data_IF_481194351962
#
_entry.id   IF_481194351962
#
_cell.length_a   1.000
_cell.length_b   1.000
_cell.length_c   1.000
_cell.angle_alpha   90.00
_cell.angle_beta   90.00
_cell.angle_gamma   90.00
#
_symmetry.space_group_name_H-M   'P 1'
#
loop_
_entity.id
_entity.type
_entity.pdbx_description
1 polymer ?
#
# COMPACT_ATOMS: atom_id res chain seq x y z
N UNK A 1 10.63 -0.50 -47.10
CA UNK A 1 10.82 -1.14 -45.68
C UNK A 1 10.53 -0.08 -44.60
N UNK A 2 9.33 0.23 -43.57
CA UNK A 2 9.11 1.73 -42.97
C UNK A 2 9.77 1.18 -41.50
N UNK A 3 10.57 1.71 -41.75
CA UNK A 3 11.17 1.71 -39.76
C UNK A 3 10.48 2.77 -39.46
N UNK A 4 9.76 1.98 -38.63
CA UNK A 4 8.92 2.40 -37.67
C UNK A 4 9.70 3.86 -36.64
N UNK A 5 9.90 4.87 -36.17
CA UNK A 5 10.09 5.51 -35.65
C UNK A 5 9.99 4.98 -34.48
N UNK A 6 10.34 4.22 -33.65
CA UNK A 6 10.53 4.62 -31.59
C UNK A 6 9.99 5.84 -31.54
N UNK A 7 8.83 6.19 -30.63
CA UNK A 7 8.60 7.73 -30.38
C UNK A 7 9.79 7.33 -28.95
N UNK A 8 10.43 8.24 -28.59
CA UNK A 8 11.31 8.32 -27.26
C UNK A 8 10.60 8.26 -25.78
N UNK A 9 10.73 7.04 -25.14
CA UNK A 9 9.55 6.81 -23.90
C UNK A 9 10.08 7.75 -22.65
N UNK A 10 9.20 8.24 -22.31
CA UNK A 10 9.74 9.49 -20.73
C UNK A 10 10.52 8.67 -20.03
N UNK A 11 10.59 7.84 -19.63
CA UNK A 11 11.78 7.05 -18.56
C UNK A 11 11.79 7.45 -17.07
N UNK A 12 11.52 8.65 -16.65
CA UNK A 12 10.97 8.93 -15.62
C UNK A 12 10.57 7.92 -14.27
N UNK A 13 11.16 7.89 -13.49
CA UNK A 13 10.69 6.71 -11.81
C UNK A 13 9.82 8.18 -11.24
N UNK A 14 9.23 7.10 -10.41
CA UNK A 14 8.69 7.32 -9.12
C UNK A 14 9.22 7.95 -8.05
N UNK A 15 9.01 8.98 -7.28
CA UNK A 15 9.85 9.80 -6.20
C UNK A 15 9.95 9.03 -4.82
N UNK A 16 11.07 9.24 -4.53
CA UNK A 16 11.29 8.53 -2.89
C UNK A 16 11.75 6.93 -3.22
N UNK A 17 12.22 7.01 -4.76
CA UNK A 17 13.42 5.60 -4.91
C UNK A 17 14.79 5.61 -4.54
N UNK A 18 15.79 6.87 -4.39
CA UNK A 18 16.72 7.52 -3.98
C UNK A 18 17.50 7.04 -3.24
N UNK A 19 16.70 6.12 -2.44
CA UNK A 19 17.31 5.68 -0.86
C UNK A 19 17.10 4.43 -0.62
N UNK A 20 17.22 3.58 -1.04
CA UNK A 20 16.82 2.06 -1.01
C UNK A 20 17.00 1.12 -1.95
N UNK A 21 17.49 -0.62 -1.23
CA UNK A 21 17.64 -1.55 -2.54
C UNK A 21 16.06 -1.44 -3.11
N UNK A 22 15.53 -1.17 -3.88
CA UNK A 22 14.97 -1.13 -5.34
C UNK A 22 14.48 -2.70 -5.27
N UNK A 23 13.75 -3.58 -5.06
CA UNK A 23 12.66 -4.83 -5.61
C UNK A 23 10.93 -4.21 -5.69
N UNK A 24 10.77 -4.38 -6.48
CA UNK A 24 8.81 -4.27 -6.88
C UNK A 24 8.88 -3.60 -8.13
N UNK A 25 7.35 -3.33 -7.91
CA UNK A 25 7.16 -2.54 -9.14
C UNK A 25 7.05 -0.79 -8.98
N UNK A 26 7.67 -0.72 -7.98
CA UNK A 26 8.16 0.97 -7.89
C UNK A 26 9.52 1.26 -8.83
N UNK A 27 9.83 0.45 -9.68
CA UNK A 27 11.25 0.51 -10.89
C UNK A 27 10.95 0.55 -12.65
N UNK A 28 9.33 0.42 -12.58
CA UNK A 28 8.81 0.55 -13.32
C UNK A 28 8.84 2.01 -14.16
N UNK A 29 9.24 2.24 -15.45
CA UNK A 29 9.51 3.73 -15.58
C UNK A 29 8.39 3.96 -16.49
N UNK A 30 8.24 5.71 -16.83
CA UNK A 30 6.86 6.38 -17.46
C UNK A 30 6.85 5.77 -18.33
N UNK A 31 5.97 4.79 -19.42
CA UNK A 31 5.89 4.22 -20.90
C UNK A 31 5.48 5.04 -21.98
N UNK A 32 5.10 6.37 -21.29
CA UNK A 32 4.34 7.33 -22.15
C UNK A 32 5.07 7.69 -22.83
N UNK A 33 5.04 8.92 -24.04
CA UNK A 33 5.48 9.36 -24.63
C UNK A 33 6.36 10.77 -23.95
N UNK A 34 7.65 10.83 -24.53
CA UNK A 34 8.51 11.86 -24.37
C UNK A 34 8.26 13.22 -24.13
N UNK A 35 8.46 14.08 -23.17
CA UNK A 35 7.30 15.25 -23.12
C UNK A 35 5.67 15.61 -23.54
N UNK A 36 5.55 14.39 -22.76
CA UNK A 36 3.89 13.95 -22.20
C UNK A 36 3.51 14.66 -20.95
N UNK A 37 1.99 15.89 -20.52
CA UNK A 37 2.08 16.33 -19.61
C UNK A 37 1.22 15.68 -19.00
N UNK A 38 0.97 16.37 -17.63
CA UNK A 38 0.90 15.06 -16.46
C UNK A 38 0.88 14.21 -15.90
N UNK A 39 0.16 13.40 -15.24
CA UNK A 39 0.89 12.04 -14.48
C UNK A 39 1.24 11.07 -15.61
N UNK A 40 2.79 10.93 -14.56
CA UNK A 40 3.50 9.80 -15.38
C UNK A 40 2.93 8.28 -15.20
N UNK A 41 2.90 7.64 -15.91
CA UNK A 41 2.31 6.04 -16.21
C UNK A 41 2.94 4.72 -16.12
N UNK A 42 3.24 3.76 -16.01
CA UNK A 42 3.98 2.51 -16.18
C UNK A 42 2.77 1.83 -16.86
N UNK A 43 3.79 0.99 -16.99
CA UNK A 43 3.52 -0.36 -17.77
C UNK A 43 2.10 -1.07 -17.58
N UNK A 44 1.81 -0.58 -15.90
CA UNK A 44 0.78 -1.31 -15.32
C UNK A 44 -0.48 -0.19 -15.32
N UNK A 45 -0.38 0.85 -15.71
CA UNK A 45 -1.50 1.98 -15.89
C UNK A 45 -1.69 2.24 -14.31
N UNK A 46 -0.68 2.33 -13.67
CA UNK A 46 -0.24 3.01 -12.05
C UNK A 46 0.38 4.31 -12.28
N UNK A 47 -0.50 5.76 -12.14
CA UNK A 47 -0.36 6.94 -11.86
C UNK A 47 0.34 7.67 -10.83
N UNK A 48 1.60 8.47 -11.07
CA UNK A 48 1.91 9.11 -10.49
C UNK A 48 2.40 10.64 -10.98
N UNK A 49 2.30 12.08 -9.77
CA UNK A 49 2.77 12.90 -10.38
C UNK A 49 4.48 13.16 -9.88
N UNK A 50 4.60 13.87 -11.28
CA UNK A 50 6.49 13.87 -10.94
C UNK A 50 6.58 15.48 -9.81
N UNK A 51 6.39 15.41 -8.76
CA UNK A 51 6.60 16.79 -8.00
C UNK A 51 7.82 17.35 -8.20
N UNK A 52 8.44 18.14 -9.05
CA UNK A 52 9.55 18.16 -10.37
C UNK A 52 9.77 19.24 -8.59
N UNK A 53 11.21 19.01 -7.73
CA UNK A 53 11.92 20.05 -7.17
C UNK A 53 11.76 21.29 -7.33
N UNK A 54 11.13 22.26 -7.04
CA UNK A 54 11.06 23.54 -7.39
C UNK A 54 9.74 24.48 -6.33
N UNK A 55 10.62 24.97 -4.94
CA UNK A 55 9.95 26.13 -4.41
C UNK A 55 9.02 25.60 -2.58
N UNK A 56 10.23 25.96 -1.78
CA UNK A 56 9.63 26.30 -0.62
C UNK A 56 8.70 25.85 0.30
N UNK A 57 9.55 24.91 1.06
CA UNK A 57 8.61 24.91 2.51
C UNK A 57 8.64 25.88 3.10
N UNK A 58 7.57 27.15 3.75
CA UNK A 58 7.57 27.75 4.41
C UNK A 58 8.02 26.87 6.42
N UNK A 59 8.63 26.79 6.98
CA UNK A 59 9.16 26.32 8.02
C UNK A 59 7.87 26.64 8.92
N UNK A 60 6.67 25.61 9.44
CA UNK A 60 5.91 25.67 10.40
C UNK A 60 6.52 24.60 11.16
N UNK A 61 7.14 25.44 11.86
CA UNK A 61 7.56 25.06 13.59
C UNK A 61 5.81 25.30 14.33
N UNK A 62 5.67 24.17 14.64
CA UNK A 62 4.03 24.30 15.04
C UNK A 62 4.15 22.73 15.72
N UNK A 63 4.50 22.42 16.97
CA UNK A 63 3.77 22.31 18.05
C UNK A 63 3.01 21.11 17.86
N UNK A 64 3.47 20.80 18.79
CA UNK A 64 3.29 18.57 18.93
C UNK A 64 1.62 19.10 19.68
N UNK A 65 0.16 19.38 18.83
CA UNK A 65 -0.76 18.91 19.16
C UNK A 65 -0.99 17.04 19.27
N UNK A 66 -0.67 16.44 20.16
CA UNK A 66 -1.29 14.99 19.74
C UNK A 66 -3.10 15.22 20.66
N UNK A 67 -3.77 15.99 19.41
CA UNK A 67 -5.09 16.12 19.75
C UNK A 67 -5.81 14.94 20.20
N UNK A 68 -6.00 14.69 21.68
CA UNK A 68 -7.01 13.48 22.13
C UNK A 68 -8.12 13.40 21.21
N UNK A 69 -8.87 13.24 19.76
CA UNK A 69 -9.53 13.32 18.65
C UNK A 69 -9.45 12.22 18.14
N UNK A 70 -8.50 11.45 18.08
CA UNK A 70 -8.79 9.88 17.72
C UNK A 70 -9.45 9.03 18.51
N UNK A 71 -9.72 9.16 19.55
CA UNK A 71 -10.42 8.58 20.32
C UNK A 71 -12.26 8.65 20.34
N UNK A 72 -12.17 9.84 19.37
CA UNK A 72 -13.91 10.02 18.92
C UNK A 72 -14.37 9.99 17.84
N UNK A 73 -13.34 9.35 16.42
CA UNK A 73 -13.39 9.11 15.40
C UNK A 73 -14.59 7.81 15.46
N UNK A 74 -15.56 8.01 14.72
CA UNK A 74 -16.54 7.17 14.75
C UNK A 74 -15.75 5.66 14.36
N UNK A 75 -15.63 4.01 14.77
CA UNK A 75 -14.82 3.40 14.24
C UNK A 75 -15.98 2.84 12.72
N UNK A 76 -14.82 2.77 12.27
CA UNK A 76 -15.26 2.58 10.90
C UNK A 76 -15.61 1.03 10.77
N UNK A 77 -17.47 1.30 10.64
CA UNK A 77 -18.40 0.01 10.70
C UNK A 77 -17.48 -1.00 10.03
N UNK A 78 -17.40 -2.39 10.64
CA UNK A 78 -16.47 -3.21 10.29
C UNK A 78 -16.85 -3.52 8.77
N UNK A 79 -15.92 -3.64 7.96
CA UNK A 79 -16.36 -3.77 6.33
C UNK A 79 -16.61 -5.30 6.33
N UNK A 80 -17.81 -5.89 6.02
CA UNK A 80 -18.42 -7.22 5.90
C UNK A 80 -17.45 -7.88 4.97
N UNK A 81 -16.78 -9.45 6.26
CA UNK A 81 -15.75 -10.03 5.45
C UNK A 81 -16.13 -11.09 5.18
N UNK A 82 -15.43 -12.07 4.70
CA UNK A 82 -15.49 -13.36 4.36
C UNK A 82 -15.32 -14.04 5.44
N UNK A 83 -16.00 -15.22 7.05
CA UNK A 83 -15.48 -16.10 7.31
C UNK A 83 -14.82 -17.18 6.79
N UNK A 84 -13.55 -17.60 6.99
CA UNK A 84 -12.47 -18.93 6.23
C UNK A 84 -12.91 -20.25 7.09
N UNK A 85 -14.44 -20.10 8.10
CA UNK A 85 -14.53 -21.28 8.73
C UNK A 85 -15.79 -21.93 8.17
N UNK A 86 -16.67 -20.68 7.79
CA UNK A 86 -18.11 -21.34 6.93
C UNK A 86 -18.17 -20.88 5.41
N UNK A 87 -17.57 -19.90 5.15
CA UNK A 87 -17.59 -19.05 4.09
C UNK A 87 -18.73 -18.06 3.67
N UNK A 88 -19.30 -17.59 5.14
CA UNK A 88 -20.20 -16.18 4.97
C UNK A 88 -19.76 -15.23 5.11
N UNK A 89 -20.35 -14.52 4.59
CA UNK A 89 -20.14 -12.98 5.13
C UNK A 89 -21.00 -12.61 6.75
N UNK A 90 -19.54 -11.99 7.39
CA UNK A 90 -19.84 -11.75 8.58
C UNK A 90 -19.81 -9.99 8.59
N UNK A 91 -20.70 -9.34 9.65
CA UNK A 91 -20.54 -7.99 10.02
C UNK A 91 -19.77 -7.95 11.08
N UNK A 92 -19.31 -8.91 11.95
CA UNK A 92 -18.39 -8.89 13.13
C UNK A 92 -17.36 -9.76 13.04
N UNK A 93 -16.52 -9.30 11.63
CA UNK A 93 -15.28 -10.29 11.60
C UNK A 93 -13.80 -9.94 12.86
N UNK A 94 -13.52 -11.36 13.34
CA UNK A 94 -13.06 -11.58 13.46
C UNK A 94 -11.08 -12.06 13.52
N UNK A 95 -10.04 -11.29 13.17
CA UNK A 95 -9.15 -11.84 13.15
C UNK A 95 -8.71 -13.09 13.36
N UNK A 96 -8.27 -13.49 12.91
CA UNK A 96 -7.97 -15.17 12.98
C UNK A 96 -6.63 -15.19 12.58
N UNK A 97 -5.56 -14.88 11.81
CA UNK A 97 -4.40 -15.62 11.28
C UNK A 97 -4.12 -13.72 9.81
N UNK A 98 -2.75 -13.91 10.09
CA UNK A 98 -1.95 -13.28 8.89
C UNK A 98 -1.23 -14.24 8.40
N UNK A 99 -1.17 -13.92 6.95
CA UNK A 99 -0.63 -14.77 5.91
C UNK A 99 0.75 -13.33 5.29
N UNK A 100 1.90 -13.95 6.02
CA UNK A 100 2.81 -12.98 5.47
C UNK A 100 2.85 -13.58 3.86
N UNK A 101 3.09 -12.36 2.96
CA UNK A 101 3.59 -12.39 1.85
C UNK A 101 5.71 -12.65 1.63
N UNK A 102 5.86 -12.89 0.62
CA UNK A 102 7.30 -13.42 0.40
C UNK A 102 7.39 -11.83 -0.60
N UNK A 103 6.49 -11.09 -0.69
CA UNK A 103 7.05 -10.07 -2.25
C UNK A 103 5.65 -8.76 -1.72
N UNK A 104 5.18 -8.86 -0.81
CA UNK A 104 4.11 -7.35 -0.14
C UNK A 104 3.83 -7.47 1.06
N UNK A 105 2.66 -7.00 1.44
CA UNK A 105 1.79 -6.60 2.53
C UNK A 105 1.38 -8.50 2.87
N UNK A 106 0.79 -8.67 3.86
CA UNK A 106 0.29 -10.03 3.94
C UNK A 106 -1.06 -10.07 4.18
N UNK A 107 -1.68 -11.04 4.09
CA UNK A 107 -3.35 -11.17 4.33
C UNK A 107 -3.93 -11.42 5.49
N UNK A 108 -4.42 -10.58 6.21
CA UNK A 108 -5.11 -10.71 7.25
C UNK A 108 -6.39 -11.68 6.92
N UNK A 109 -6.76 -12.95 7.64
CA UNK A 109 -8.09 -13.97 7.30
C UNK A 109 -8.93 -13.35 8.94
N UNK A 110 -9.73 -13.35 8.10
CA UNK A 110 -11.15 -13.14 9.35
C UNK A 110 -12.32 -14.31 9.60
N UNK A 111 -12.92 -14.55 10.44
CA UNK A 111 -13.74 -15.63 10.91
C UNK A 111 -14.84 -14.87 11.57
N UNK A 112 -15.88 -15.31 11.59
CA UNK A 112 -17.27 -14.79 12.30
C UNK A 112 -16.90 -15.71 14.16
N UNK A 113 -17.89 -14.55 14.63
CA UNK A 113 -17.40 -14.94 16.21
C UNK A 113 -17.88 -16.07 16.67
N UNK A 114 -18.68 -17.12 15.72
CA UNK A 114 -19.40 -18.24 16.25
C UNK A 114 -17.70 -19.46 15.71
N UNK A 115 -17.30 -19.09 14.32
CA UNK A 115 -16.07 -19.85 14.15
C UNK A 115 -14.60 -19.87 14.57
N UNK A 116 -14.39 -18.27 15.15
CA UNK A 116 -12.86 -18.22 15.60
C UNK A 116 -12.78 -18.67 16.58
N UNK A 117 -13.19 -19.20 18.10
CA UNK A 117 -12.67 -19.92 18.40
C UNK A 117 -12.62 -21.45 18.39
N UNK A 118 -12.98 -21.97 17.08
CA UNK A 118 -12.93 -23.13 16.78
C UNK A 118 -11.41 -23.21 15.74
N UNK A 119 -11.35 -22.00 15.16
CA UNK A 119 -9.56 -22.09 14.76
C UNK A 119 -8.43 -21.67 15.82
N UNK A 120 -7.52 -22.36 15.22
CA UNK A 120 -5.95 -22.31 15.97
C UNK A 120 -5.75 -20.80 16.13
N UNK A 121 -5.44 -19.83 16.86
CA UNK A 121 -5.42 -18.68 16.82
C UNK A 121 -3.66 -18.48 15.82
N UNK A 122 -3.29 -17.96 14.34
CA UNK A 122 -2.20 -17.58 13.85
C UNK A 122 -1.34 -16.48 14.83
N UNK A 123 -0.13 -16.75 14.60
CA UNK A 123 0.65 -15.97 15.09
C UNK A 123 0.10 -14.48 15.17
N UNK A 124 -0.44 -13.68 16.16
CA UNK A 124 -1.08 -12.35 16.16
C UNK A 124 0.77 -11.47 15.29
N UNK A 125 0.32 -10.67 14.33
CA UNK A 125 1.47 -9.58 13.42
C UNK A 125 1.95 -8.58 15.17
N UNK A 126 1.38 -8.48 16.35
CA UNK A 126 1.86 -7.65 17.25
C UNK A 126 3.35 -8.26 17.80
N UNK A 127 3.86 -9.15 17.41
CA UNK A 127 5.27 -9.32 17.75
C UNK A 127 6.50 -9.94 16.95
N UNK A 128 6.18 -9.20 15.70
CA UNK A 128 7.12 -9.71 14.73
C UNK A 128 8.16 -8.31 15.54
N UNK A 129 9.04 -8.00 16.04
CA UNK A 129 10.23 -7.13 16.69
C UNK A 129 11.15 -8.27 15.97
N UNK A 130 11.48 -7.25 15.14
CA UNK A 130 13.34 -7.39 14.45
C UNK A 130 14.33 -8.57 14.63
N UNK A 131 13.89 -9.44 13.66
CA UNK A 131 15.26 -10.22 13.37
C UNK A 131 15.95 -10.22 11.99
N UNK A 132 16.94 -8.75 12.34
CA UNK A 132 17.81 -8.74 11.21
C UNK A 132 18.75 -9.55 11.77
N UNK A 133 18.89 -9.98 10.35
CA UNK A 133 20.40 -10.99 10.26
C UNK A 133 21.05 -10.18 9.08
#
# INVERSE_FOLDING_TARGET
MSTAATADQCGARRPGWERGPAIGIHRIPCVLAEHHQGDHANAFAQQWTNTGTDTETPDTTGDEHMTREWLTGTLPEPTPALCIGCERHTRAPVVVRCIQSTSGPGTTLYACPTCAPKLTPGPTPDHTVLRRR
#
